data_IF_068843613516
#
_entry.id   IF_068843613516
#
_cell.length_a   1.000
_cell.length_b   1.000
_cell.length_c   1.000
_cell.angle_alpha   90.00
_cell.angle_beta   90.00
_cell.angle_gamma   90.00
#
_symmetry.space_group_name_H-M   'P 1'
#
loop_
_entity.id
_entity.type
_entity.pdbx_description
1 polymer ?
#
# COMPACT_ATOMS: atom_id res chain seq x y z
N UNK A 1 6.74 5.02 -12.37
CA UNK A 1 6.01 6.79 -12.15
C UNK A 1 7.09 8.00 -12.55
N UNK A 2 6.57 8.83 -13.53
CA UNK A 2 7.71 9.35 -13.59
C UNK A 2 7.98 10.85 -12.59
N UNK A 3 6.52 10.96 -11.87
CA UNK A 3 6.41 11.80 -10.26
C UNK A 3 7.11 11.23 -9.36
N UNK A 4 7.19 10.17 -8.68
CA UNK A 4 8.06 9.46 -8.09
C UNK A 4 9.57 9.21 -8.15
N UNK A 5 10.09 9.21 -9.57
CA UNK A 5 11.12 9.36 -9.67
C UNK A 5 11.87 11.32 -9.75
N UNK A 6 10.93 12.04 -10.00
CA UNK A 6 11.61 13.40 -9.50
C UNK A 6 11.47 13.11 -7.82
N UNK A 7 10.34 13.22 -7.50
CA UNK A 7 10.64 13.36 -5.76
C UNK A 7 11.99 12.59 -4.98
N UNK A 8 12.29 11.38 -6.17
CA UNK A 8 14.02 11.27 -5.39
C UNK A 8 14.87 11.49 -5.88
N UNK A 9 14.83 13.07 -6.72
CA UNK A 9 16.10 13.83 -7.49
C UNK A 9 15.76 14.84 -6.09
N UNK A 10 14.90 14.96 -4.87
CA UNK A 10 15.04 15.80 -4.28
C UNK A 10 15.55 15.55 -2.38
N UNK A 11 16.23 16.20 -1.91
CA UNK A 11 16.67 15.88 -0.52
C UNK A 11 15.73 14.77 0.10
N UNK A 12 16.37 13.96 0.91
CA UNK A 12 15.69 12.56 1.61
C UNK A 12 14.92 12.94 2.88
N UNK A 13 14.43 14.34 3.21
CA UNK A 13 14.20 15.04 4.19
C UNK A 13 12.83 15.04 3.48
N UNK A 14 12.72 15.45 2.18
CA UNK A 14 11.20 15.16 1.32
C UNK A 14 10.61 14.30 0.84
N UNK A 15 11.25 13.14 0.88
CA UNK A 15 10.27 11.69 0.01
C UNK A 15 9.66 11.82 0.87
N UNK A 16 9.22 11.84 2.32
CA UNK A 16 7.98 10.69 2.92
C UNK A 16 6.64 11.78 2.65
N UNK A 17 7.20 13.06 3.12
CA UNK A 17 5.98 14.62 3.09
C UNK A 17 5.78 14.21 1.71
N UNK A 18 6.34 14.24 0.54
CA UNK A 18 5.90 14.33 -0.83
C UNK A 18 5.17 13.41 -1.25
N UNK A 19 5.62 12.22 -1.09
CA UNK A 19 5.03 10.64 -1.31
C UNK A 19 3.95 10.42 -1.06
N UNK A 20 3.52 11.08 0.17
CA UNK A 20 2.14 10.45 1.05
C UNK A 20 1.56 11.74 0.90
N UNK A 21 1.59 12.98 0.43
CA UNK A 21 0.94 14.00 -0.43
C UNK A 21 0.72 13.02 -1.84
N UNK A 22 1.48 12.93 -2.17
CA UNK A 22 0.69 12.92 -3.65
C UNK A 22 -0.19 11.50 -3.36
N UNK A 23 0.02 10.48 -2.75
CA UNK A 23 -0.54 9.32 -2.53
C UNK A 23 -2.15 9.62 -2.00
N UNK A 24 -1.95 10.35 -0.83
CA UNK A 24 -3.38 10.84 -0.39
C UNK A 24 -4.36 11.64 -1.09
N UNK A 25 -3.42 12.46 -2.50
CA UNK A 25 -4.56 13.00 -2.82
C UNK A 25 -5.36 12.29 -3.81
N UNK A 26 -4.55 11.33 -4.33
CA UNK A 26 -5.43 10.02 -4.88
C UNK A 26 -6.04 8.98 -4.58
N UNK A 27 -5.89 8.86 -3.50
CA UNK A 27 -6.44 7.75 -2.44
C UNK A 27 -6.80 8.86 -1.70
N UNK A 28 -8.36 9.38 -1.06
CA UNK A 28 -8.87 10.43 -0.56
C UNK A 28 -8.78 9.49 0.75
N UNK A 29 -9.34 7.95 1.24
CA UNK A 29 -9.41 7.15 2.37
C UNK A 29 -8.15 7.50 3.03
N UNK A 30 -6.95 7.12 2.30
CA UNK A 30 -5.78 6.88 3.06
C UNK A 30 -4.88 8.46 3.34
N UNK A 31 -5.09 9.37 2.76
CA UNK A 31 -5.22 10.51 2.69
C UNK A 31 -6.03 10.82 4.31
N UNK A 32 -7.18 10.71 4.71
CA UNK A 32 -7.54 10.90 5.69
C UNK A 32 -7.38 10.14 7.01
N UNK A 33 -6.82 9.12 6.93
CA UNK A 33 -6.02 8.43 7.66
C UNK A 33 -4.87 8.56 7.93
N UNK A 34 -4.40 9.21 7.00
CA UNK A 34 -2.88 9.93 7.04
C UNK A 34 -1.74 8.66 7.15
N UNK A 35 -1.81 7.65 5.73
CA UNK A 35 -1.51 6.88 5.76
C UNK A 35 0.04 7.61 4.99
N UNK A 36 1.34 6.96 5.46
CA UNK A 36 2.58 8.22 5.50
C UNK A 36 3.25 7.07 4.55
N UNK A 37 4.15 7.11 3.40
CA UNK A 37 4.64 6.08 2.39
C UNK A 37 6.22 6.97 2.58
N UNK A 38 6.54 6.12 3.45
CA UNK A 38 8.05 6.25 3.56
C UNK A 38 9.23 5.77 2.14
N UNK A 39 8.79 4.45 1.50
CA UNK A 39 9.96 4.24 0.76
C UNK A 39 8.97 3.42 -0.59
N UNK A 40 9.64 3.91 -1.82
CA UNK A 40 8.62 3.35 -2.91
C UNK A 40 9.82 3.14 -4.24
N UNK A 41 9.85 1.87 -4.50
CA UNK A 41 10.52 1.40 -5.38
C UNK A 41 9.73 0.22 -6.14
N UNK A 42 10.45 -0.07 -7.38
CA UNK A 42 9.59 -0.97 -8.32
C UNK A 42 9.39 -2.70 -7.85
N UNK A 43 9.85 -2.76 -7.06
CA UNK A 43 9.95 -4.29 -6.19
C UNK A 43 9.49 -3.94 -4.84
N UNK A 44 9.48 -2.94 -4.02
CA UNK A 44 8.86 -2.67 -2.89
C UNK A 44 8.29 -1.23 -2.36
N UNK A 45 7.22 -1.79 -1.71
CA UNK A 45 6.60 -0.16 -0.88
C UNK A 45 6.74 -0.25 0.76
N UNK A 46 6.92 0.70 1.49
CA UNK A 46 6.96 0.33 3.14
C UNK A 46 5.61 1.77 3.52
N UNK A 47 4.88 1.23 3.73
CA UNK A 47 3.94 3.00 4.53
C UNK A 47 3.41 2.49 5.73
N UNK A 48 2.81 3.49 6.51
CA UNK A 48 2.59 3.37 7.97
C UNK A 48 1.41 4.17 8.25
N UNK A 49 1.02 3.71 9.36
CA UNK A 49 -0.36 4.26 10.12
C UNK A 49 -0.05 4.33 11.70
N UNK A 50 0.42 6.02 12.23
CA UNK A 50 0.50 6.00 13.29
C UNK A 50 -1.01 5.63 14.06
N UNK A 51 -1.00 4.93 15.23
CA UNK A 51 -2.17 4.93 16.32
C UNK A 51 -2.87 6.60 16.67
N UNK A 52 -3.54 7.28 16.14
CA UNK A 52 -4.07 8.13 16.39
C UNK A 52 -5.54 8.37 16.49
N UNK A 53 -5.99 9.02 17.63
CA UNK A 53 -7.35 9.07 17.52
C UNK A 53 -8.54 8.65 16.56
N UNK A 54 -8.36 9.46 15.06
CA UNK A 54 -9.01 9.14 13.76
C UNK A 54 -9.58 7.99 13.38
N UNK A 55 -8.52 7.03 13.84
CA UNK A 55 -8.36 5.83 13.29
C UNK A 55 -8.18 4.73 14.12
N UNK A 56 -8.85 4.78 15.39
CA UNK A 56 -8.51 4.28 16.38
C UNK A 56 -10.06 3.43 16.81
N UNK A 57 -9.94 2.17 17.55
CA UNK A 57 -11.41 1.85 18.20
C UNK A 57 -11.76 1.73 19.05
N UNK A 58 -12.87 1.34 19.71
CA UNK A 58 -13.60 1.39 20.95
C UNK A 58 -12.54 1.19 22.38
N UNK A 59 -11.06 0.45 21.66
CA UNK A 59 -10.16 0.17 22.98
C UNK A 59 -8.82 0.66 22.72
N UNK A 60 -9.16 1.48 21.79
CA UNK A 60 -7.73 3.02 21.45
C UNK A 60 -6.52 2.31 21.20
N UNK A 61 -6.71 1.13 20.41
CA UNK A 61 -5.65 0.51 19.40
C UNK A 61 -6.67 1.03 17.95
N UNK A 62 -5.66 0.87 16.68
CA UNK A 62 -5.86 1.29 15.51
C UNK A 62 -6.82 -0.05 15.35
N UNK A 63 -7.64 0.78 14.67
CA UNK A 63 -9.06 0.07 14.42
C UNK A 63 -8.99 -0.92 13.04
N UNK A 64 -9.44 -2.05 13.12
CA UNK A 64 -9.48 -3.13 12.25
C UNK A 64 -9.35 -2.93 10.59
N UNK A 65 -10.51 -1.65 10.05
CA UNK A 65 -10.43 -1.11 8.73
C UNK A 65 -9.52 -0.64 8.68
N UNK A 66 -9.22 -0.07 9.69
CA UNK A 66 -7.47 0.92 9.04
C UNK A 66 -6.16 0.27 9.14
N UNK A 67 -5.97 -1.10 9.58
CA UNK A 67 -5.58 -2.01 9.29
C UNK A 67 -5.19 -3.07 8.14
N UNK A 68 -6.44 -3.12 7.45
CA UNK A 68 -6.79 -3.74 6.01
C UNK A 68 -6.63 -2.76 5.50
N UNK A 69 -6.63 -1.14 5.48
CA UNK A 69 -6.37 0.01 4.57
C UNK A 69 -5.05 0.16 4.19
N UNK A 70 -4.13 -0.22 5.40
CA UNK A 70 -2.95 0.12 5.50
C UNK A 70 -2.11 -0.64 4.51
N UNK A 71 -2.36 -2.18 4.45
CA UNK A 71 -2.21 -2.87 3.93
C UNK A 71 -2.23 -3.13 2.41
N UNK A 72 -4.01 -2.88 1.91
CA UNK A 72 -4.73 -2.24 0.71
C UNK A 72 -3.68 -1.33 -0.07
N UNK A 73 -3.58 -0.15 0.65
CA UNK A 73 -2.59 0.59 0.25
C UNK A 73 -1.82 1.05 -0.03
N UNK A 74 -0.84 -0.14 0.81
CA UNK A 74 0.86 -0.73 0.41
C UNK A 74 0.91 -1.66 -0.84
N UNK A 75 -0.09 -1.83 -1.18
CA UNK A 75 -0.32 -3.33 -1.97
C UNK A 75 -0.51 -2.59 -3.69
N UNK A 76 -1.39 -2.22 -3.46
CA UNK A 76 -1.87 -1.50 -4.35
C UNK A 76 -1.19 -0.21 -4.86
N UNK A 77 -0.46 0.81 -4.26
CA UNK A 77 -0.11 1.63 -4.41
C UNK A 77 1.56 1.00 -5.55
N UNK A 78 1.72 -0.17 -5.08
CA UNK A 78 3.07 -0.43 -5.52
C UNK A 78 2.80 -1.23 -6.74
N UNK A 79 1.50 -2.26 -6.91
CA UNK A 79 0.69 -2.26 -8.01
C UNK A 79 0.55 -1.46 -9.18
N UNK A 80 -0.02 -0.04 -8.70
CA UNK A 80 0.01 0.83 -9.50
C UNK A 80 1.04 1.89 -10.04
N UNK A 81 2.41 1.25 -9.45
CA UNK A 81 3.57 1.92 -9.35
C UNK A 81 4.27 1.70 -11.10
N UNK A 82 3.57 0.04 -10.71
CA UNK A 82 4.37 -0.70 -12.13
C UNK A 82 3.22 -1.10 -13.41
N UNK A 83 1.50 -0.43 -13.04
CA UNK A 83 1.08 -0.75 -14.25
C UNK A 83 1.15 0.47 -15.29
N UNK A 84 0.78 -0.02 -16.43
CA UNK A 84 0.84 0.63 -17.83
C UNK A 84 -0.02 1.61 -17.64
N UNK A 85 -0.01 2.62 -18.53
CA UNK A 85 -1.37 3.90 -18.13
C UNK A 85 -2.51 3.67 -19.16
N UNK A 86 -1.98 2.27 -19.96
CA UNK A 86 -3.39 1.82 -20.49
C UNK A 86 -4.54 0.84 -19.99
N UNK A 87 -3.83 0.50 -18.67
CA UNK A 87 -4.56 -0.54 -17.99
C UNK A 87 -5.53 0.35 -16.88
N UNK A 88 -6.52 -0.74 -16.50
CA UNK A 88 -7.20 -0.36 -15.05
C UNK A 88 -7.01 -1.26 -14.08
N UNK A 89 -6.54 -1.02 -13.11
CA UNK A 89 -6.42 -1.53 -11.83
C UNK A 89 -7.10 -1.68 -10.80
N UNK A 90 -7.98 -2.62 -10.25
CA UNK A 90 -8.82 -3.06 -9.14
C UNK A 90 -8.76 -3.75 -8.51
N UNK A 91 -9.05 -3.88 -7.19
CA UNK A 91 -8.61 -4.62 -5.89
C UNK A 91 -9.96 -6.17 -6.33
N UNK A 92 -9.22 -7.26 -6.34
CA UNK A 92 -9.89 -8.63 -6.59
C UNK A 92 -10.42 -9.06 -5.46
N UNK A 93 -9.88 -8.89 -4.82
CA UNK A 93 -9.82 -9.98 -3.20
C UNK A 93 -9.07 -9.01 -2.20
N UNK A 94 -9.73 -9.22 -0.80
CA UNK A 94 -9.25 -8.30 0.45
C UNK A 94 -9.63 -9.92 1.28
N UNK A 95 -8.61 -10.78 1.95
CA UNK A 95 -8.45 -11.06 3.14
C UNK A 95 -8.07 -10.42 4.10
N UNK A 96 -8.07 -10.78 5.13
CA UNK A 96 -7.43 -10.19 6.58
C UNK A 96 -7.90 -11.08 7.34
N UNK A 97 -7.01 -11.60 8.04
CA UNK A 97 -7.55 -12.35 9.52
C UNK A 97 -6.49 -11.30 10.53
N UNK A 98 -7.29 -11.31 11.67
CA UNK A 98 -6.99 -10.28 12.86
C UNK A 98 -6.20 -11.45 13.83
N UNK A 99 -5.29 -11.55 13.81
CA UNK A 99 -3.96 -12.38 14.81
C UNK A 99 -3.86 -12.23 16.19
N UNK A 100 -3.65 -10.95 16.57
CA UNK A 100 -3.09 -10.35 17.93
C UNK A 100 -3.58 -8.98 18.20
N UNK A 101 -4.05 -8.51 19.19
CA UNK A 101 -3.98 -7.03 19.26
C UNK A 101 -2.74 -6.01 19.34
N UNK A 102 -3.03 -4.91 18.56
CA UNK A 102 -1.95 -3.86 17.95
C UNK A 102 -1.29 -3.44 18.97
N UNK A 103 -0.10 -3.14 19.06
CA UNK A 103 0.54 -1.85 19.70
C UNK A 103 1.41 -0.76 18.97
N UNK A 104 0.68 0.45 19.55
CA UNK A 104 0.83 1.24 18.75
C UNK A 104 0.60 1.39 17.33
N UNK A 105 1.10 2.00 16.44
CA UNK A 105 1.02 2.52 14.61
C UNK A 105 1.50 0.73 14.43
N UNK A 106 1.53 1.21 13.03
CA UNK A 106 1.86 -0.20 12.03
C UNK A 106 2.43 0.28 10.60
N UNK A 107 3.27 -0.65 10.43
CA UNK A 107 4.11 -0.26 8.92
C UNK A 107 3.84 -1.91 8.47
N UNK A 108 3.48 -1.41 7.01
CA UNK A 108 3.36 -2.30 6.07
C UNK A 108 4.15 -2.06 4.99
N UNK A 109 4.86 -3.47 4.83
CA UNK A 109 5.91 -3.96 3.74
C UNK A 109 5.35 -5.05 2.54
N UNK A 110 5.32 -4.18 1.12
CA UNK A 110 4.91 -5.12 0.07
C UNK A 110 5.93 -5.25 -0.88
N UNK A 111 5.70 -6.70 -1.48
CA UNK A 111 6.88 -6.75 -2.19
C UNK A 111 6.19 -7.35 -3.68
N UNK A 112 6.94 -7.57 -5.24
CA UNK A 112 6.51 -7.78 -6.26
C UNK A 112 7.75 -8.56 -6.67
N UNK A 113 7.62 -9.91 -7.45
CA UNK A 113 8.28 -10.00 -8.20
C UNK A 113 8.83 -9.67 -9.48
N UNK A 114 9.97 -9.99 -9.97
CA UNK A 114 10.17 -9.58 -11.32
C UNK A 114 9.54 -10.17 -12.38
N UNK A 115 9.01 -11.45 -12.02
CA UNK A 115 7.95 -12.18 -13.07
C UNK A 115 6.88 -11.72 -13.04
N UNK A 116 6.39 -11.14 -11.36
CA UNK A 116 4.70 -10.43 -11.49
C UNK A 116 5.32 -9.20 -12.35
N UNK A 117 6.03 -8.02 -12.24
CA UNK A 117 6.14 -7.16 -12.95
C UNK A 117 6.18 -7.09 -14.07
N UNK A 118 6.62 -7.75 -14.39
CA UNK A 118 6.98 -8.26 -16.41
C UNK A 118 5.03 -8.79 -16.77
N UNK A 119 4.97 -9.90 -16.24
CA UNK A 119 3.41 -10.07 -16.02
C UNK A 119 2.37 -8.67 -16.28
N UNK A 120 2.24 -8.07 -15.44
CA UNK A 120 1.55 -6.76 -15.40
C UNK A 120 2.04 -6.02 -16.61
N UNK A 121 3.07 -5.92 -17.27
CA UNK A 121 3.73 -4.98 -18.15
C UNK A 121 3.22 -6.08 -19.47
N UNK A 122 3.22 -6.81 -19.77
CA UNK A 122 3.15 -7.95 -21.24
C UNK A 122 1.03 -8.42 -21.35
N UNK A 123 0.61 -8.64 -20.11
CA UNK A 123 -0.55 -9.54 -19.97
C UNK A 123 -2.06 -8.35 -20.13
N UNK A 124 -2.59 -8.71 -21.55
CA UNK A 124 -3.62 -7.39 -21.27
C UNK A 124 -4.62 -7.31 -19.98
N UNK A 125 -4.66 -8.65 -20.00
CA UNK A 125 -5.76 -9.00 -18.43
C UNK A 125 -4.86 -9.66 -17.86
N UNK A 126 -5.08 -9.72 -16.59
CA UNK A 126 -4.35 -10.45 -15.13
C UNK A 126 -4.93 -9.99 -14.11
N UNK A 127 -4.17 -10.93 -13.20
CA UNK A 127 -4.11 -10.39 -11.52
C UNK A 127 -2.66 -11.08 -10.84
N UNK A 128 -2.50 -10.36 -9.66
CA UNK A 128 -1.13 -10.54 -8.64
C UNK A 128 -1.68 -10.53 -7.59
N UNK A 129 -1.74 -11.79 -6.47
CA UNK A 129 -1.28 -11.66 -4.93
C UNK A 129 0.08 -11.27 -5.14
N UNK A 130 -0.38 -9.67 -3.88
CA UNK A 130 0.97 -9.16 -3.54
C UNK A 130 1.27 -9.62 -2.44
N UNK A 131 2.76 -9.83 -2.11
CA UNK A 131 2.91 -10.19 -0.65
C UNK A 131 3.09 -8.97 0.02
N UNK A 132 2.76 -8.96 1.41
CA UNK A 132 2.64 -8.01 2.53
C UNK A 132 2.75 -8.38 3.83
N UNK A 133 3.71 -8.10 4.46
CA UNK A 133 3.97 -8.09 5.86
C UNK A 133 3.33 -6.82 6.72
N UNK A 134 2.53 -7.32 7.48
CA UNK A 134 1.97 -5.56 8.34
C UNK A 134 2.47 -5.85 10.10
N UNK A 135 3.62 -4.82 10.37
CA UNK A 135 3.95 -5.11 11.80
C UNK A 135 3.54 -4.12 12.55
N UNK A 136 3.66 -4.08 13.97
CA UNK A 136 2.88 -3.20 14.69
C UNK A 136 4.35 -2.55 15.38
N UNK A 137 4.11 -1.36 16.53
CA UNK A 137 4.97 -1.34 17.32
C UNK A 137 6.40 -1.82 17.93
N UNK A 138 5.57 -2.79 18.26
CA UNK A 138 6.53 -4.21 18.94
C UNK A 138 7.50 -5.46 18.37
N UNK A 139 6.90 -4.89 16.80
CA UNK A 139 7.61 -5.88 15.82
C UNK A 139 7.28 -6.94 15.65
N UNK A 140 5.69 -7.06 16.04
CA UNK A 140 5.02 -8.19 15.77
C UNK A 140 3.75 -7.97 14.86
N UNK A 141 3.19 -9.49 14.10
CA UNK A 141 2.60 -9.27 13.09
C UNK A 141 1.03 -9.58 13.86
N UNK A 142 0.11 -8.38 14.09
CA UNK A 142 -1.15 -8.60 14.31
C UNK A 142 -2.73 -8.85 13.01
N UNK A 143 -1.99 -9.12 11.66
CA UNK A 143 -2.53 -9.78 11.05
C UNK A 143 -2.31 -10.34 10.22
N UNK A 144 -2.79 -11.42 9.39
CA UNK A 144 -2.00 -12.09 8.04
C UNK A 144 -2.99 -11.48 6.86
N UNK A 145 -2.42 -11.06 5.74
CA UNK A 145 -3.34 -10.40 4.78
C UNK A 145 -2.81 -11.35 3.28
N UNK A 146 -3.94 -11.17 2.67
CA UNK A 146 -3.98 -11.96 1.06
C UNK A 146 -4.83 -10.85 0.32
N UNK A 147 -3.93 -10.26 -0.53
CA UNK A 147 -4.46 -8.73 -1.42
C UNK A 147 -3.85 -8.92 -2.75
N UNK A 148 -5.11 -9.38 -3.31
CA UNK A 148 -5.07 -9.73 -4.73
C UNK A 148 -5.53 -9.02 -5.53
N UNK A 149 -4.82 -8.42 -6.24
CA UNK A 149 -5.01 -7.35 -7.60
C UNK A 149 -5.58 -7.55 -9.13
N UNK A 150 -6.07 -7.10 -9.76
CA UNK A 150 -6.99 -7.68 -11.25
C UNK A 150 -6.66 -6.43 -12.08
N UNK A 151 -5.81 -6.10 -13.33
CA UNK A 151 -5.83 -5.68 -14.71
C UNK A 151 -6.67 -5.88 -15.83
N UNK A 152 -7.03 -4.95 -16.66
CA UNK A 152 -7.53 -4.92 -17.27
C UNK A 152 -7.45 -3.98 -18.74
N UNK A 153 -6.98 -3.94 -19.73
CA UNK A 153 -6.59 -2.95 -20.48
C UNK A 153 -7.90 -2.17 -20.77
N UNK A 154 -7.80 -0.85 -20.90
CA UNK A 154 -9.04 0.53 -20.85
C UNK A 154 -9.23 0.62 -22.04
N UNK A 155 -10.43 0.47 -22.53
CA UNK A 155 -11.05 0.11 -23.60
C UNK A 155 -10.77 1.63 -24.59
N UNK A 156 -10.33 1.66 -25.49
CA UNK A 156 -10.25 3.24 -26.16
C UNK A 156 -11.45 3.97 -26.31
#
# INVERSE_FOLDING_TARGET
NRVVALIYRLPAAWHTPLLSRLFGSQVKLAGTARVRVHAMTRTRASLSIANRRPVQNHIKGVHAAAMALLAESATGFLVAMNMPDNKLLLIKSLKVDYLKRVVGGLTAVASLSAEQIAAMAEQARGEVLVAVTVSDDSGQQPISCEMRWAWISKKP
#
